data_IF_860353510391
#
_entry.id   IF_860353510391
#
_cell.length_a   1.000
_cell.length_b   1.000
_cell.length_c   1.000
_cell.angle_alpha   90.00
_cell.angle_beta   90.00
_cell.angle_gamma   90.00
#
_symmetry.space_group_name_H-M   'P 1'
#
loop_
_entity.id
_entity.type
_entity.pdbx_description
1 polymer ?
#
# COMPACT_ATOMS: atom_id res chain seq x y z
N UNK A 1 13.86 -14.24 10.03
CA UNK A 1 12.54 -14.52 10.98
C UNK A 1 11.28 -15.04 8.80
N UNK A 2 10.45 -15.37 9.33
CA UNK A 2 9.85 -16.33 8.16
C UNK A 2 8.99 -14.91 7.72
N UNK A 3 8.52 -14.18 8.41
CA UNK A 3 7.74 -12.78 8.05
C UNK A 3 8.94 -11.76 7.39
N UNK A 4 9.98 -11.51 7.62
CA UNK A 4 10.88 -10.71 7.52
C UNK A 4 11.17 -11.06 5.87
N UNK A 5 11.91 -12.79 6.02
CA UNK A 5 12.09 -13.03 4.42
C UNK A 5 11.27 -12.55 3.63
N UNK A 6 9.82 -12.96 3.88
CA UNK A 6 8.34 -12.71 2.82
C UNK A 6 8.23 -11.40 2.19
N UNK A 7 8.62 -10.25 3.35
CA UNK A 7 8.51 -9.04 3.13
C UNK A 7 10.13 -8.47 2.37
N UNK A 8 11.07 -9.05 2.60
CA UNK A 8 12.31 -8.79 1.48
C UNK A 8 12.15 -9.32 0.00
N UNK A 9 11.15 -10.65 0.11
CA UNK A 9 10.90 -10.81 -1.33
C UNK A 9 10.02 -9.89 -1.74
N UNK A 10 9.08 -9.52 -1.09
CA UNK A 10 8.12 -8.57 -1.79
C UNK A 10 8.36 -7.23 -2.06
N UNK A 11 9.60 -6.81 -1.44
CA UNK A 11 9.78 -5.64 -1.98
C UNK A 11 11.15 -5.89 -3.00
N UNK A 12 11.62 -7.10 -3.71
CA UNK A 12 12.20 -7.25 -4.55
C UNK A 12 11.60 -7.57 -6.11
N UNK A 13 10.15 -8.10 -5.31
CA UNK A 13 9.27 -7.99 -6.27
C UNK A 13 8.50 -7.03 -6.83
N UNK A 14 8.19 -6.12 -6.31
CA UNK A 14 7.96 -4.56 -5.79
C UNK A 14 9.21 -4.05 -7.09
N UNK A 15 10.20 -3.84 -6.75
CA UNK A 15 11.20 -3.18 -7.71
C UNK A 15 11.04 -3.72 -8.78
N UNK A 16 10.62 -5.04 -9.24
CA UNK A 16 10.98 -5.66 -10.53
C UNK A 16 9.65 -5.49 -11.15
N UNK A 17 8.41 -4.99 -10.50
CA UNK A 17 7.40 -3.96 -10.53
C UNK A 17 5.90 -5.29 -11.16
N UNK A 18 5.94 -6.58 -10.16
CA UNK A 18 5.59 -7.94 -9.72
C UNK A 18 4.30 -7.50 -8.94
N UNK A 19 3.94 -6.76 -9.42
CA UNK A 19 2.72 -5.67 -7.89
C UNK A 19 1.90 -6.92 -7.05
N UNK A 20 1.26 -7.65 -8.29
CA UNK A 20 0.11 -8.80 -7.74
C UNK A 20 1.08 -9.38 -6.81
N UNK A 21 2.45 -10.02 -7.11
CA UNK A 21 2.86 -11.25 -6.55
C UNK A 21 4.14 -10.69 -5.17
N UNK A 22 4.12 -9.13 -5.05
CA UNK A 22 4.73 -8.28 -4.00
C UNK A 22 3.27 -8.34 -2.98
N UNK A 23 2.35 -7.72 -3.33
CA UNK A 23 1.02 -8.02 -2.12
C UNK A 23 0.43 -9.33 -1.85
N UNK A 24 0.92 -10.12 -2.33
CA UNK A 24 0.58 -11.95 -1.83
C UNK A 24 2.12 -12.00 -0.83
N UNK A 25 3.15 -11.48 -0.90
CA UNK A 25 3.88 -11.83 0.08
C UNK A 25 4.08 -10.85 1.26
N UNK A 26 3.79 -9.70 0.83
CA UNK A 26 2.96 -8.32 2.00
C UNK A 26 2.01 -9.27 2.98
N UNK A 27 1.24 -9.61 2.04
CA UNK A 27 0.54 -10.32 2.78
C UNK A 27 0.70 -11.56 4.16
N UNK A 28 1.25 -12.48 3.56
CA UNK A 28 2.05 -13.41 3.80
C UNK A 28 2.37 -13.09 4.90
N UNK A 29 3.81 -12.63 5.04
CA UNK A 29 4.07 -11.76 5.90
C UNK A 29 3.44 -11.02 7.32
N UNK A 30 2.00 -10.46 7.24
CA UNK A 30 1.48 -9.69 7.82
C UNK A 30 0.36 -11.21 8.25
N UNK A 31 0.04 -12.10 7.89
CA UNK A 31 -0.34 -13.45 8.35
C UNK A 31 0.48 -13.92 9.22
N UNK A 32 1.56 -14.13 8.99
CA UNK A 32 2.85 -14.98 9.88
C UNK A 32 3.41 -14.13 10.76
N UNK A 33 2.73 -12.55 10.93
CA UNK A 33 3.59 -11.90 12.03
C UNK A 33 2.41 -10.13 11.58
N UNK A 34 1.23 -10.30 12.45
CA UNK A 34 0.24 -9.28 12.28
C UNK A 34 0.98 -7.97 13.46
N UNK A 35 1.95 -7.98 13.94
CA UNK A 35 2.27 -7.27 14.23
C UNK A 35 3.92 -6.38 13.78
N UNK A 36 4.74 -7.05 12.95
CA UNK A 36 5.01 -6.53 12.21
C UNK A 36 4.10 -5.14 10.91
N UNK A 37 4.75 -3.99 10.90
CA UNK A 37 4.84 -3.04 10.73
C UNK A 37 5.23 -2.61 9.24
N UNK A 38 6.31 -3.13 8.50
CA UNK A 38 6.81 -2.76 7.78
C UNK A 38 6.39 -3.36 6.32
N UNK A 39 5.53 -4.69 6.20
CA UNK A 39 4.77 -5.10 5.43
C UNK A 39 3.52 -4.54 5.36
N UNK A 40 3.19 -4.07 6.30
CA UNK A 40 1.88 -2.77 5.68
C UNK A 40 1.87 -1.46 4.98
N UNK A 41 3.43 -1.42 5.58
CA UNK A 41 3.65 0.23 5.02
C UNK A 41 4.07 -0.02 3.19
N UNK A 42 5.00 -1.38 3.11
CA UNK A 42 4.86 -1.92 1.93
C UNK A 42 3.96 -1.97 0.74
N UNK A 43 3.24 -2.68 1.73
CA UNK A 43 1.60 -3.38 0.76
C UNK A 43 0.79 -2.08 0.33
N UNK A 44 0.85 -1.04 1.74
CA UNK A 44 0.33 0.40 1.01
C UNK A 44 0.76 0.70 -0.35
N UNK A 45 2.10 1.27 0.14
CA UNK A 45 2.74 1.88 -1.13
C UNK A 45 2.22 1.13 -2.45
N UNK A 46 2.23 0.11 -2.33
CA UNK A 46 2.14 -1.00 -3.83
C UNK A 46 0.81 -0.76 -4.38
N UNK A 47 -0.09 -0.38 -3.18
CA UNK A 47 -1.32 -0.29 -3.75
C UNK A 47 -1.47 1.22 -4.06
N UNK A 48 -1.17 2.57 -3.54
CA UNK A 48 -1.20 3.72 -3.81
C UNK A 48 -0.46 3.90 -5.16
N UNK A 49 0.13 3.23 -5.59
CA UNK A 49 1.17 3.36 -6.50
C UNK A 49 -0.07 2.51 -8.05
N UNK A 50 -1.08 1.67 -7.59
CA UNK A 50 -1.87 1.36 -8.20
C UNK A 50 -3.01 2.08 -8.68
N UNK A 51 -3.58 2.66 -7.48
CA UNK A 51 -4.24 4.06 -7.23
C UNK A 51 -4.03 5.03 -8.29
N UNK A 52 -2.79 5.38 -8.21
CA UNK A 52 -2.31 6.36 -9.13
C UNK A 52 -1.90 6.68 -10.27
N UNK A 53 -1.79 5.39 -11.11
CA UNK A 53 -1.56 4.70 -12.34
C UNK A 53 -2.57 4.17 -13.27
N UNK A 54 -3.56 3.77 -12.13
CA UNK A 54 -4.86 2.94 -13.20
C UNK A 54 -5.63 4.00 -13.98
N UNK A 55 -5.62 5.27 -13.79
CA UNK A 55 -6.16 6.39 -13.77
C UNK A 55 -6.59 6.51 -15.60
N UNK A 56 -6.29 5.75 -16.67
CA UNK A 56 -6.11 6.23 -17.99
C UNK A 56 -6.83 5.23 -18.70
N UNK A 57 -6.87 4.12 -18.03
CA UNK A 57 -7.00 3.02 -18.62
C UNK A 57 -8.25 1.76 -17.58
N UNK A 58 -8.09 1.62 -16.66
CA UNK A 58 -9.17 1.28 -15.71
C UNK A 58 -10.16 1.25 -15.25
N UNK A 59 -10.93 0.35 -15.19
CA UNK A 59 -12.73 0.70 -14.52
C UNK A 59 -12.68 1.93 -13.78
N UNK A 60 -13.53 2.60 -13.83
CA UNK A 60 -14.16 3.75 -12.66
C UNK A 60 -14.62 3.40 -10.99
N UNK A 61 -13.36 3.47 -10.17
CA UNK A 61 -13.78 2.71 -8.87
C UNK A 61 -12.95 2.01 -8.62
N UNK A 62 -11.88 1.21 -9.46
CA UNK A 62 -11.51 0.73 -9.16
C UNK A 62 -9.97 1.21 -8.40
N UNK A 63 -9.16 2.55 -9.03
CA UNK A 63 -8.57 3.32 -8.10
C UNK A 63 -9.16 4.34 -6.93
N UNK A 64 -10.11 3.95 -6.88
CA UNK A 64 -10.64 4.10 -5.57
C UNK A 64 -10.21 3.70 -4.57
N UNK A 65 -10.58 2.24 -4.71
CA UNK A 65 -10.61 1.17 -3.68
C UNK A 65 -9.22 1.05 -3.52
N UNK A 66 -8.06 1.13 -4.42
CA UNK A 66 -7.00 1.15 -4.41
C UNK A 66 -5.98 2.01 -3.32
N UNK A 67 -6.61 3.46 -3.37
CA UNK A 67 -6.39 4.41 -2.43
C UNK A 67 -7.14 4.25 -0.93
N UNK A 68 -8.07 3.48 -0.94
CA UNK A 68 -8.44 3.12 0.75
C UNK A 68 -8.13 2.24 1.04
N UNK A 69 -7.77 1.14 0.04
CA UNK A 69 -7.04 -0.22 1.14
C UNK A 69 -5.44 0.47 1.34
N UNK A 70 -4.19 1.53 0.41
CA UNK A 70 -3.68 1.93 1.26
C UNK A 70 -3.58 2.46 2.23
N UNK A 71 -4.34 3.59 2.69
CA UNK A 71 -4.89 4.20 3.86
C UNK A 71 -5.23 3.55 4.49
N UNK A 72 -5.75 1.98 5.22
CA UNK A 72 -6.18 1.56 5.89
C UNK A 72 -4.45 0.75 6.40
N UNK A 73 -4.06 -0.16 5.44
CA UNK A 73 -2.69 -0.08 5.26
C UNK A 73 -1.75 0.35 6.26
N UNK A 74 -1.54 2.11 5.99
CA UNK A 74 -0.97 3.21 6.53
C UNK A 74 -1.51 3.81 7.75
N UNK A 75 -2.98 3.67 8.03
CA UNK A 75 -3.00 3.66 9.56
C UNK A 75 -2.54 2.47 10.03
N UNK A 76 -2.57 0.96 9.77
CA UNK A 76 -2.22 0.29 10.51
C UNK A 76 -0.72 -0.04 10.79
N UNK A 77 0.20 1.13 10.45
CA UNK A 77 1.62 1.28 10.57
C UNK A 77 1.24 2.35 11.73
N UNK A 78 0.37 3.06 11.40
CA UNK A 78 0.52 4.24 12.95
C UNK A 78 0.03 3.25 13.86
N UNK A 79 -0.99 2.39 14.06
CA UNK A 79 -1.25 2.21 14.59
C UNK A 79 -0.33 1.26 15.84
N UNK A 80 0.79 0.53 14.97
CA UNK A 80 1.30 -0.42 15.18
C UNK A 80 2.75 0.34 16.16
N UNK A 81 3.45 1.50 15.35
CA UNK A 81 4.36 2.21 15.38
C UNK A 81 3.59 4.13 15.18
N UNK A 82 3.19 4.41 16.27
CA UNK A 82 2.89 5.94 15.79
C UNK A 82 3.97 7.01 15.30
N UNK A 83 5.43 6.92 15.63
CA UNK A 83 6.29 7.37 15.49
C UNK A 83 7.07 7.03 13.77
N UNK A 84 6.27 6.30 13.15
CA UNK A 84 6.66 5.87 11.32
C UNK A 84 6.09 7.27 10.71
N UNK A 85 7.05 7.96 10.37
CA UNK A 85 6.77 9.22 9.65
C UNK A 85 6.68 9.31 8.63
N UNK A 86 7.03 8.05 7.36
CA UNK A 86 6.96 8.08 6.09
C UNK A 86 5.81 7.87 6.13
N UNK A 87 5.16 6.67 6.78
CA UNK A 87 3.41 6.21 6.83
C UNK A 87 2.08 7.44 6.99
N UNK A 88 2.67 8.43 8.19
CA UNK A 88 2.25 9.46 8.04
C UNK A 88 1.97 10.36 7.08
N UNK A 89 3.04 10.44 6.40
CA UNK A 89 3.72 11.38 5.16
C UNK A 89 3.03 10.48 3.85
N UNK A 90 2.62 9.06 3.59
CA UNK A 90 2.17 8.55 2.81
C UNK A 90 0.70 8.21 2.94
N UNK A 91 0.20 8.11 4.40
CA UNK A 91 -1.29 8.33 4.13
C UNK A 91 -1.94 9.94 3.86
N UNK A 92 -1.13 10.97 4.69
CA UNK A 92 -1.54 12.39 4.01
C UNK A 92 -1.38 12.68 2.32
N UNK A 93 -0.15 11.75 1.81
CA UNK A 93 -0.30 12.35 0.24
C UNK A 93 -1.53 11.48 -0.56
N UNK A 94 -1.89 10.02 0.18
CA UNK A 94 -3.05 8.96 -0.35
C UNK A 94 -4.01 9.59 -0.47
N UNK A 95 -4.53 10.26 0.39
CA UNK A 95 -5.92 11.68 1.00
C UNK A 95 -5.92 12.21 -0.45
N UNK A 96 -4.46 13.11 -0.55
CA UNK A 96 -5.38 14.02 -1.20
C UNK A 96 -4.96 13.56 -2.80
N UNK A 97 -4.02 12.75 -2.97
CA UNK A 97 -4.66 12.01 -4.13
C UNK A 97 -5.84 11.63 -4.83
N UNK A 98 -6.02 10.93 -3.83
CA UNK A 98 -8.15 10.28 -3.88
C UNK A 98 -8.87 11.32 -4.01
N UNK A 99 -8.46 12.20 -2.94
CA UNK A 99 -9.37 13.83 -3.69
C UNK A 99 -9.35 14.62 -5.05
N UNK A 100 -8.25 14.57 -5.04
CA UNK A 100 -7.48 15.38 -6.73
C UNK A 100 -8.24 14.67 -7.48
N UNK A 101 -8.14 12.82 -7.92
CA UNK A 101 -8.57 11.88 -8.63
C UNK A 101 -10.09 12.13 -8.79
N UNK A 102 -11.11 12.25 -6.89
CA UNK A 102 -12.14 12.54 -7.32
C UNK A 102 -12.47 13.17 -8.09
N UNK A 103 -12.05 14.49 -7.69
CA UNK A 103 -12.07 16.49 -8.46
C UNK A 103 -12.15 15.68 -9.97
N UNK A 104 -10.99 15.56 -10.88
CA UNK A 104 -10.99 15.30 -11.88
C UNK A 104 -11.41 14.31 -12.88
N UNK A 105 -12.10 13.11 -12.40
CA UNK A 105 -12.91 12.23 -13.07
C UNK A 105 -14.27 12.67 -12.65
N UNK A 106 -15.08 14.02 -12.27
CA UNK A 106 -16.11 14.59 -12.88
C UNK A 106 -16.30 15.55 -13.41
#
# INVERSE_FOLDING_TARGET
DLATALNDRGQVRYLRVEFAAALQDYTAAIECQPGFEVPYYNRGLVRYRLGTTRGRAGRPGRDRRDFDEAMQDFRKVLELNPQFEDAALSLKQAILDKEEKQKRGY
#
